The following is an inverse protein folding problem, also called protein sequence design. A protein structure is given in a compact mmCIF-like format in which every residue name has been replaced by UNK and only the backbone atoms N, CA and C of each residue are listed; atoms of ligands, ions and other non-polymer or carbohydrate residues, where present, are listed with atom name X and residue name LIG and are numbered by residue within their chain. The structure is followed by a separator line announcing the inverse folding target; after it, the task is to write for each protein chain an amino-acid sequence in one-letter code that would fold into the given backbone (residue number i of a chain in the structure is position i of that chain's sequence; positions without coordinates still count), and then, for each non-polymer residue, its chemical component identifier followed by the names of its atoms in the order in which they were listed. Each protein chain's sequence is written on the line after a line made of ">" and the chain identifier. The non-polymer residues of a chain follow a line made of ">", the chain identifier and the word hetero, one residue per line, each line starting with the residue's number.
data_IF_982944551912
#
_entry.id   IF_982944551912
#
_cell.length_a   1.000
_cell.length_b   1.000
_cell.length_c   1.000
_cell.angle_alpha   90.00
_cell.angle_beta   90.00
_cell.angle_gamma   90.00
#
_symmetry.space_group_name_H-M   'P 1'
#
loop_
_entity.id
_entity.type
_entity.pdbx_description
1 polymer ?
#
# COMPACT_ATOMS: atom_id res chain seq x y z
N UNK A 1 26.69 3.26 -21.46
CA UNK A 1 25.87 2.14 -21.97
C UNK A 1 26.20 1.27 -20.64
N UNK A 2 25.18 0.64 -20.43
CA UNK A 2 25.20 0.16 -18.54
C UNK A 2 25.45 -0.75 -19.32
N UNK A 3 26.58 -1.85 -18.84
CA UNK A 3 26.53 -3.07 -18.53
C UNK A 3 26.36 -3.77 -16.83
N UNK A 4 25.03 -3.98 -16.58
CA UNK A 4 25.07 -4.12 -15.43
C UNK A 4 23.83 -4.99 -14.97
N UNK A 5 23.45 -5.97 -15.37
CA UNK A 5 22.42 -6.78 -15.87
C UNK A 5 21.39 -6.93 -14.56
N UNK A 6 20.98 -5.74 -14.33
CA UNK A 6 19.11 -6.14 -13.29
C UNK A 6 18.44 -6.85 -14.77
N UNK A 7 18.27 -7.99 -14.47
CA UNK A 7 17.32 -9.08 -14.88
C UNK A 7 16.09 -9.40 -14.54
N UNK A 8 15.46 -8.02 -14.19
CA UNK A 8 14.12 -7.73 -14.18
C UNK A 8 13.32 -6.94 -15.66
N UNK A 9 12.32 -7.85 -15.78
CA UNK A 9 11.67 -7.52 -17.09
C UNK A 9 11.11 -6.39 -17.13
N UNK A 10 11.20 -5.08 -17.37
CA UNK A 10 10.97 -3.88 -17.60
C UNK A 10 9.85 -4.04 -18.51
N UNK A 11 8.61 -3.72 -18.53
CA UNK A 11 7.02 -4.02 -19.47
C UNK A 11 6.49 -2.76 -19.12
N UNK A 12 6.22 -2.50 -20.08
CA UNK A 12 4.84 -1.17 -20.48
C UNK A 12 3.60 -2.16 -20.77
N UNK A 13 2.57 -1.79 -20.10
CA UNK A 13 1.54 -2.31 -19.77
C UNK A 13 0.59 -0.97 -19.87
N UNK A 14 -0.92 -0.85 -20.54
CA UNK A 14 -1.65 -0.51 -20.77
C UNK A 14 -2.87 -1.49 -19.67
N UNK A 15 -2.93 -2.78 -19.65
CA UNK A 15 -3.88 -3.37 -19.33
C UNK A 15 -3.69 -3.30 -17.44
N UNK A 16 -4.76 -3.31 -16.83
CA UNK A 16 -4.67 -3.54 -15.39
C UNK A 16 -4.48 -5.12 -15.30
N UNK A 17 -3.18 -5.50 -13.88
CA UNK A 17 -2.80 -6.50 -14.03
C UNK A 17 -3.50 -6.89 -12.12
N UNK A 18 -4.29 -7.74 -11.85
CA UNK A 18 -4.99 -7.64 -10.89
C UNK A 18 -3.56 -8.60 -9.82
N UNK A 19 -2.37 -9.51 -10.46
CA UNK A 19 -1.66 -10.14 -9.66
C UNK A 19 -0.66 -9.10 -9.01
N UNK A 20 -0.57 -7.99 -9.30
CA UNK A 20 -0.21 -6.26 -8.80
C UNK A 20 -0.51 -5.64 -7.79
N UNK A 21 -1.83 -6.46 -7.00
CA UNK A 21 -2.60 -6.20 -5.70
C UNK A 21 -3.04 -4.44 -6.00
N UNK A 22 -3.48 -4.07 -7.01
CA UNK A 22 -4.22 -2.96 -7.42
C UNK A 22 -5.90 -3.30 -7.94
N UNK A 23 -6.63 -2.68 -7.34
CA UNK A 23 -8.12 -2.91 -7.97
C UNK A 23 -8.21 -1.83 -8.54
N UNK A 24 -9.10 -2.75 -9.88
CA UNK A 24 -8.85 -2.18 -11.52
C UNK A 24 -9.30 -0.75 -11.32
N UNK A 25 -10.38 0.01 -10.35
CA UNK A 25 -10.91 1.24 -10.56
C UNK A 25 -9.74 2.00 -10.00
N UNK A 26 -9.29 1.72 -8.85
CA UNK A 26 -7.96 2.35 -8.41
C UNK A 26 -6.38 2.17 -9.75
N UNK A 27 -6.23 1.09 -10.33
CA UNK A 27 -5.38 1.78 -11.35
C UNK A 27 -5.74 2.31 -12.35
N UNK A 28 -6.87 2.72 -13.01
CA UNK A 28 -7.58 3.42 -13.68
C UNK A 28 -7.38 4.66 -13.46
N UNK A 29 -7.56 5.34 -11.99
CA UNK A 29 -7.79 6.54 -10.84
C UNK A 29 -6.29 7.00 -11.02
N UNK A 30 -5.34 6.13 -11.04
CA UNK A 30 -3.86 6.43 -10.75
C UNK A 30 -3.42 6.62 -11.84
N UNK A 31 -3.12 5.94 -12.91
CA UNK A 31 -3.10 6.13 -14.25
C UNK A 31 -3.96 7.53 -14.69
N UNK A 32 -4.90 7.58 -14.82
CA UNK A 32 -5.38 9.41 -15.26
C UNK A 32 -4.60 10.39 -14.07
N UNK A 33 -4.68 10.24 -12.72
CA UNK A 33 -3.86 10.99 -12.25
C UNK A 33 -2.51 11.42 -12.19
N UNK A 34 -1.73 10.52 -13.21
CA UNK A 34 -0.57 10.62 -12.93
C UNK A 34 -0.50 11.33 -14.29
N UNK A 35 -1.43 10.80 -15.42
CA UNK A 35 -1.41 12.01 -16.55
C UNK A 35 -1.82 13.46 -16.30
N UNK A 36 -2.84 13.26 -15.42
CA UNK A 36 -3.66 14.48 -15.16
C UNK A 36 -2.47 15.63 -14.35
N UNK A 37 -1.70 15.47 -14.01
CA UNK A 37 -0.91 16.02 -13.01
C UNK A 37 0.83 16.09 -13.18
N UNK A 38 1.14 15.14 -14.46
CA UNK A 38 2.41 15.61 -15.15
C UNK A 38 3.75 14.46 -14.28
N UNK A 39 2.94 13.60 -13.38
CA UNK A 39 3.46 12.86 -12.03
C UNK A 39 4.06 11.21 -12.86
N UNK A 40 5.18 11.13 -12.58
CA UNK A 40 5.47 9.41 -12.23
C UNK A 40 5.03 9.18 -10.91
N UNK A 41 4.14 8.24 -10.31
CA UNK A 41 3.57 7.88 -9.11
C UNK A 41 4.07 6.59 -8.97
N UNK A 42 4.77 6.06 -8.65
CA UNK A 42 5.54 4.51 -8.18
C UNK A 42 4.80 3.88 -6.77
N UNK A 43 3.97 2.88 -6.48
CA UNK A 43 2.97 2.50 -5.79
C UNK A 43 3.78 0.93 -5.49
N UNK A 44 3.87 0.51 -4.15
CA UNK A 44 4.63 -0.50 -4.00
C UNK A 44 3.38 -1.44 -4.17
N UNK A 45 3.23 -2.54 -4.70
CA UNK A 45 2.57 -4.05 -5.46
C UNK A 45 1.71 -4.50 -3.87
N UNK A 46 0.70 -5.10 -4.04
CA UNK A 46 -0.04 -5.27 -3.19
C UNK A 46 -0.46 -6.86 -3.62
N UNK A 47 -1.47 -7.26 -2.47
CA UNK A 47 -1.86 -8.71 -2.56
C UNK A 47 -2.73 -8.93 -3.56
N UNK A 48 -3.48 -10.08 -4.51
CA UNK A 48 -4.10 -9.94 -5.36
C UNK A 48 -5.65 -10.28 -4.98
N UNK A 49 -5.73 -11.24 -3.67
CA UNK A 49 -6.33 -11.35 -2.56
C UNK A 49 -6.92 -10.26 -1.87
N UNK A 50 -6.56 -8.99 -1.65
CA UNK A 50 -6.91 -8.29 -1.12
C UNK A 50 -7.79 -7.10 -1.87
N UNK A 51 -8.09 -7.30 -3.20
CA UNK A 51 -8.35 -6.71 -4.44
C UNK A 51 -9.89 -6.57 -4.13
N UNK A 52 -10.64 -7.60 -3.91
CA UNK A 52 -12.13 -7.88 -3.57
C UNK A 52 -12.41 -6.79 -2.76
N UNK A 53 -11.90 -6.90 -1.71
CA UNK A 53 -11.90 -6.08 -0.27
C UNK A 53 -11.69 -4.89 -0.12
N UNK A 54 -11.11 -4.54 -0.98
CA UNK A 54 -10.69 -2.59 -1.39
C UNK A 54 -12.09 -2.77 -2.32
N UNK A 55 -12.04 -3.40 -3.10
CA UNK A 55 -13.79 -2.79 -4.23
C UNK A 55 -15.17 -2.86 -3.20
N UNK A 56 -14.52 -3.94 -2.44
CA UNK A 56 -16.04 -3.43 -1.62
C UNK A 56 -15.91 -2.83 -0.43
N UNK A 57 -14.81 -1.56 -0.54
CA UNK A 57 -14.81 -0.66 0.17
C UNK A 57 -14.45 -0.96 2.00
N UNK A 58 -13.75 -2.01 2.06
CA UNK A 58 -13.22 -2.34 3.68
C UNK A 58 -11.79 -1.56 3.65
N UNK A 59 -12.02 -1.47 5.02
CA UNK A 59 -10.82 0.08 5.21
C UNK A 59 -9.61 -0.92 4.91
N UNK A 60 -8.52 0.31 4.63
CA UNK A 60 -7.12 -0.31 4.72
C UNK A 60 -6.53 -0.53 6.59
N UNK A 61 -5.41 -1.35 6.02
CA UNK A 61 -4.59 -1.32 7.63
C UNK A 61 -4.01 -0.38 8.03
N UNK A 62 -4.74 0.35 9.47
CA UNK A 62 -4.61 1.56 9.88
C UNK A 62 -2.73 1.96 10.49
N UNK A 63 -2.28 2.77 10.81
CA UNK A 63 -0.68 3.27 11.00
C UNK A 63 -0.95 2.50 12.35
N UNK A 64 -1.40 2.94 13.00
CA UNK A 64 -0.99 1.72 14.93
C UNK A 64 -1.12 0.21 14.68
N UNK A 65 -1.99 -0.44 13.64
CA UNK A 65 -1.75 -1.94 13.34
C UNK A 65 -0.35 -2.17 12.48
N UNK A 66 0.69 -1.63 12.36
CA UNK A 66 1.70 -1.66 11.65
C UNK A 66 2.03 -3.08 12.07
N UNK A 67 2.15 -2.96 13.33
CA UNK A 67 3.10 -4.74 13.78
C UNK A 67 2.16 -5.83 12.95
N UNK A 68 0.67 -5.96 12.96
CA UNK A 68 0.52 -6.73 11.90
C UNK A 68 0.78 -6.71 10.15
N UNK A 69 0.48 -7.93 9.60
CA UNK A 69 0.63 -8.48 8.58
C UNK A 69 -0.79 -8.51 7.94
N UNK A 70 -0.92 -8.46 6.66
CA UNK A 70 -2.28 -8.80 5.80
C UNK A 70 -1.69 -10.31 5.58
N UNK A 71 -2.70 -11.26 5.78
CA UNK A 71 -2.37 -12.68 5.26
C UNK A 71 -2.53 -12.49 3.71
N UNK A 72 -1.40 -13.21 3.43
CA UNK A 72 -1.31 -13.52 1.89
C UNK A 72 -2.82 -14.15 1.11
N UNK A 73 -3.25 -15.14 1.55
CA UNK A 73 -3.53 -15.99 1.06
C UNK A 73 -5.36 -15.95 1.57
N UNK A 74 -5.68 -15.21 2.31
CA UNK A 74 -6.94 -14.42 2.78
C UNK A 74 -7.30 -13.37 2.11
N UNK A 75 -6.07 -11.82 2.24
CA UNK A 75 -6.07 -10.97 1.75
C UNK A 75 -6.54 -9.75 2.84
N UNK A 76 -6.81 -10.45 4.30
CA UNK A 76 -7.20 -9.36 5.63
C UNK A 76 -5.92 -9.23 6.36
N UNK A 77 -6.61 -8.58 7.28
CA UNK A 77 -5.14 -8.70 8.72
C UNK A 77 -5.74 -9.70 9.42
N UNK A 78 -4.83 -9.93 10.06
CA UNK A 78 -4.97 -11.14 11.28
C UNK A 78 -3.95 -10.99 12.53
N UNK A 79 -4.22 -11.36 13.53
CA UNK A 79 -3.76 -11.28 14.61
C UNK A 79 -3.56 -12.91 15.00
N UNK A 80 -2.27 -13.33 15.28
CA UNK A 80 -2.06 -14.39 15.33
C UNK A 80 -1.77 -15.04 16.69
N UNK A 81 -0.92 -14.27 16.86
CA UNK A 81 -0.77 -14.60 18.86
C UNK A 81 -1.29 -13.54 19.71
N UNK A 82 -1.27 -13.84 21.10
CA UNK A 82 -1.95 -13.33 22.28
C UNK A 82 -1.09 -12.39 22.33
N UNK A 83 -0.06 -11.56 21.93
CA UNK A 83 0.60 -10.48 22.14
C UNK A 83 -0.21 -9.17 20.59
N UNK A 84 -0.22 -9.89 19.65
CA UNK A 84 -0.83 -9.24 18.96
C UNK A 84 -2.78 -8.75 19.02
N UNK A 85 -2.96 -9.79 19.76
CA UNK A 85 -4.58 -9.68 19.90
C UNK A 85 -4.87 -8.62 21.34
N UNK A 86 -3.93 -8.64 22.41
CA UNK A 86 -3.82 -8.08 22.94
C UNK A 86 -3.19 -6.16 22.72
N UNK A 87 -2.85 -6.13 21.80
CA UNK A 87 -2.54 -4.99 20.89
C UNK A 87 -3.56 -4.28 19.96
N UNK A 88 -4.35 -5.34 19.78
CA UNK A 88 -5.53 -5.06 18.97
C UNK A 88 -6.96 -4.14 19.89
N UNK A 89 -6.82 -4.86 20.44
CA UNK A 89 -7.60 -4.49 21.76
C UNK A 89 -7.26 -3.23 22.26
N UNK A 90 -6.06 -3.23 22.84
CA UNK A 90 -5.58 -1.47 23.19
C UNK A 90 -6.38 -0.57 22.35
N UNK A 91 -6.14 -0.33 20.70
CA UNK A 91 -6.42 0.22 19.93
C UNK A 91 -8.04 0.14 19.87
N UNK A 92 -8.63 -0.43 20.44
CA UNK A 92 -10.21 -0.53 20.50
C UNK A 92 -11.09 -0.99 19.36
N UNK A 93 -9.94 -2.02 18.53
CA UNK A 93 -10.34 -2.75 17.54
C UNK A 93 -10.91 -4.13 17.94
N UNK A 94 -11.76 -5.03 17.33
CA UNK A 94 -12.29 -6.27 17.13
C UNK A 94 -11.59 -7.55 16.76
N UNK A 95 -11.79 -8.40 16.93
CA UNK A 95 -11.15 -10.02 16.40
C UNK A 95 -12.04 -10.79 16.21
N UNK A 96 -12.15 -11.55 15.27
CA UNK A 96 -12.95 -12.28 15.06
C UNK A 96 -12.28 -13.37 15.57
N UNK A 97 -13.15 -14.51 16.67
CA UNK A 97 -12.15 -15.64 17.41
C UNK A 97 -13.70 -16.66 17.87
N UNK A 98 -13.24 -18.03 17.69
CA UNK A 98 -14.14 -19.01 18.04
C UNK A 98 -14.47 -19.01 19.52
N UNK A 99 -16.29 -18.67 19.53
CA UNK A 99 -16.87 -18.90 21.41
C UNK A 99 -17.37 -19.50 20.87
N UNK A 100 -17.92 -20.58 22.19
CA UNK A 100 -18.91 -21.34 22.50
C UNK A 100 -20.23 -20.75 22.82
N UNK A 101 -21.41 -20.48 22.00
CA UNK A 101 -22.59 -20.31 22.57
C UNK A 101 -23.60 -21.67 22.55
N UNK A 102 -23.81 -21.83 23.98
CA UNK A 102 -25.17 -23.01 23.85
C UNK A 102 -24.52 -24.44 23.78
N UNK A 103 -23.51 -24.37 23.73
CA UNK A 103 -22.54 -25.79 23.36
C UNK A 103 -22.21 -25.78 22.02
N UNK A 104 -22.45 -24.50 21.06
CA UNK A 104 -22.25 -24.53 19.75
C UNK A 104 -21.31 -23.73 19.61
N UNK A 105 -20.05 -24.41 18.92
CA UNK A 105 -18.99 -23.31 18.37
C UNK A 105 -19.43 -22.33 17.26
N UNK A 106 -19.43 -21.43 17.25
CA UNK A 106 -19.66 -19.83 16.47
C UNK A 106 -18.49 -18.87 16.94
N UNK A 107 -18.32 -18.56 15.23
CA UNK A 107 -17.30 -17.44 15.68
C UNK A 107 -17.92 -16.39 15.80
N UNK A 108 -17.44 -15.50 16.58
CA UNK A 108 -17.53 -14.44 17.55
C UNK A 108 -16.79 -13.09 17.15
N UNK A 109 -17.20 -12.19 16.95
CA UNK A 109 -16.40 -10.87 16.52
C UNK A 109 -16.57 -10.18 18.03
N UNK A 110 -15.43 -10.57 18.58
CA UNK A 110 -14.90 -9.94 20.43
C UNK A 110 -14.67 -9.00 19.62
N UNK A 111 -15.50 -7.92 19.99
CA UNK A 111 -15.23 -6.44 20.50
C UNK A 111 -15.27 -6.18 21.76
N UNK A 112 -14.20 -5.97 22.39
CA UNK A 112 -13.76 -5.65 23.76
C UNK A 112 -14.31 -5.69 24.99
N UNK A 113 -15.71 -5.56 24.70
CA UNK A 113 -16.68 -5.57 25.85
C UNK A 113 -17.62 -6.30 25.84
N UNK A 114 -18.27 -6.55 24.44
CA UNK A 114 -19.57 -7.61 24.42
C UNK A 114 -19.54 -8.85 23.55
N UNK A 115 -18.60 -9.58 22.99
CA UNK A 115 -18.57 -10.81 22.61
C UNK A 115 -19.90 -10.99 21.88
N UNK A 116 -20.13 -10.48 21.37
CA UNK A 116 -21.11 -10.95 20.16
C UNK A 116 -21.04 -11.54 19.14
N UNK A 117 -21.84 -12.66 18.76
CA UNK A 117 -21.65 -13.59 17.39
C UNK A 117 -21.65 -12.37 16.36
N UNK A 118 -21.22 -12.49 15.28
CA UNK A 118 -21.62 -11.60 14.06
C UNK A 118 -22.91 -12.16 13.65
N UNK A 119 -23.57 -11.58 13.31
CA UNK A 119 -24.88 -11.82 12.37
C UNK A 119 -24.18 -11.78 11.23
N UNK A 120 -25.54 -12.81 10.42
CA UNK A 120 -24.93 -13.46 9.28
C UNK A 120 -24.65 -12.48 8.18
N UNK A 121 -24.68 -11.21 7.74
CA UNK A 121 -24.51 -10.58 6.62
C UNK A 121 -22.94 -9.45 7.08
N UNK A 122 -22.54 -9.92 8.14
CA UNK A 122 -21.62 -9.67 8.53
C UNK A 122 -20.35 -10.34 8.12
N UNK A 123 -20.83 -11.68 7.93
CA UNK A 123 -19.82 -12.60 7.89
C UNK A 123 -19.42 -13.33 6.39
N UNK A 124 -20.51 -12.25 4.98
CA UNK A 124 -20.28 -12.68 3.59
C UNK A 124 -19.26 -12.28 2.98
N UNK A 125 -17.52 -12.28 3.90
CA UNK A 125 -16.51 -11.97 3.43
C UNK A 125 -16.02 -13.26 4.08
N UNK A 126 -16.05 -14.32 4.73
CA UNK A 126 -15.49 -15.63 4.99
C UNK A 126 -16.31 -16.65 4.25
N UNK A 127 -15.43 -17.75 3.85
CA UNK A 127 -15.91 -19.14 3.63
C UNK A 127 -16.03 -19.92 4.21
N UNK A 128 -14.73 -20.16 5.41
CA UNK A 128 -14.89 -20.83 6.69
C UNK A 128 -14.86 -20.50 8.05
N UNK A 129 -14.76 -21.13 9.16
CA UNK A 129 -14.11 -20.33 10.22
C UNK A 129 -12.96 -20.35 10.18
N UNK A 130 -12.07 -21.20 10.18
CA UNK A 130 -10.71 -21.34 10.65
C UNK A 130 -9.98 -20.10 9.72
N UNK A 131 -10.53 -19.83 8.40
CA UNK A 131 -10.08 -18.84 7.57
C UNK A 131 -10.51 -17.47 8.51
N UNK A 132 -11.54 -17.48 8.99
CA UNK A 132 -12.11 -15.87 9.79
C UNK A 132 -11.11 -15.83 11.31
N UNK A 133 -10.57 -16.75 12.02
CA UNK A 133 -10.02 -16.94 13.10
C UNK A 133 -8.86 -15.69 13.47
N UNK A 134 -8.79 -14.92 14.07
CA UNK A 134 -7.73 -13.81 14.11
C UNK A 134 -8.10 -12.69 13.57
N UNK A 135 -8.78 -12.58 12.58
CA UNK A 135 -9.25 -10.95 11.83
C UNK A 135 -9.68 -10.33 12.44
N UNK A 136 -8.94 -9.27 11.89
CA UNK A 136 -9.00 -7.68 13.16
C UNK A 136 -10.21 -7.10 11.70
N UNK A 137 -11.30 -6.84 12.78
CA UNK A 137 -12.28 -5.73 12.38
C UNK A 137 -12.14 -4.37 12.99
N UNK A 138 -12.31 -3.63 12.04
CA UNK A 138 -12.45 -2.24 12.75
C UNK A 138 -13.75 -1.78 13.24
N UNK A 139 -13.59 -0.89 14.16
CA UNK A 139 -14.62 -0.60 15.28
C UNK A 139 -15.83 0.60 14.66
N UNK A 140 -15.02 1.27 13.55
CA UNK A 140 -16.03 2.28 12.74
C UNK A 140 -16.87 1.32 11.92
N UNK A 141 -16.15 0.79 11.23
CA UNK A 141 -17.29 0.51 9.77
C UNK A 141 -17.45 -1.03 10.12
N UNK A 142 -17.01 -1.75 11.05
CA UNK A 142 -17.49 -2.66 11.23
C UNK A 142 -16.82 -3.83 10.23
N UNK A 143 -16.19 -3.59 9.41
CA UNK A 143 -15.60 -4.29 8.36
C UNK A 143 -14.41 -4.98 8.77
N UNK A 144 -13.44 -5.99 8.16
CA UNK A 144 -12.35 -6.09 8.36
C UNK A 144 -11.16 -5.30 7.60
N UNK A 145 -10.25 -5.26 8.33
CA UNK A 145 -9.34 -4.19 7.35
C UNK A 145 -8.63 -5.19 6.68
N UNK A 146 -8.06 -4.72 5.23
CA UNK A 146 -7.65 -5.18 4.39
C UNK A 146 -6.03 -4.16 3.84
N UNK A 147 -5.36 -4.70 2.82
CA UNK A 147 -4.14 -4.20 2.25
C UNK A 147 -4.49 -2.24 2.31
N UNK A 148 -3.82 -1.71 2.39
CA UNK A 148 -3.58 -0.05 2.06
C UNK A 148 -2.63 -0.15 1.19
N UNK A 149 -2.35 1.18 0.45
CA UNK A 149 -1.62 1.32 -0.59
C UNK A 149 -0.30 2.18 0.11
N UNK A 150 0.92 1.60 -0.49
CA UNK A 150 1.93 1.68 -0.13
C UNK A 150 2.46 2.73 -0.96
N UNK A 151 3.24 4.30 -1.28
CA UNK A 151 3.80 5.64 -2.11
C UNK A 151 5.37 4.82 -1.72
N UNK A 152 5.35 4.38 -2.69
CA UNK A 152 7.17 3.73 -3.47
C UNK A 152 7.83 5.47 -3.46
N UNK A 153 7.55 6.22 -4.53
CA UNK A 153 8.28 7.27 -5.09
C UNK A 153 7.38 8.51 -6.02
N UNK A 154 7.40 9.53 -5.73
CA UNK A 154 6.49 10.35 -7.03
C UNK A 154 7.50 11.05 -7.34
N UNK A 155 7.69 11.20 -8.70
CA UNK A 155 8.31 11.94 -9.38
C UNK A 155 7.70 13.34 -10.19
N UNK A 156 7.65 14.58 -9.88
CA UNK A 156 7.66 15.55 -10.95
C UNK A 156 7.97 15.56 -12.05
N UNK A 157 7.44 15.61 -12.91
CA UNK A 157 7.89 15.12 -14.53
C UNK A 157 8.21 16.80 -15.16
N UNK A 158 7.98 18.01 -14.92
CA UNK A 158 7.68 19.12 -14.84
C UNK A 158 9.37 19.77 -14.18
N UNK A 159 9.78 19.08 -13.09
CA UNK A 159 10.72 19.98 -11.69
C UNK A 159 11.37 18.21 -11.74
N UNK A 160 12.16 17.89 -11.92
CA UNK A 160 13.32 17.11 -11.28
C UNK A 160 14.16 17.30 -10.25
N UNK A 161 13.41 17.42 -8.95
CA UNK A 161 14.05 17.78 -7.63
C UNK A 161 14.45 16.01 -6.57
N UNK A 162 15.50 15.51 -6.56
CA UNK A 162 15.51 14.13 -6.03
C UNK A 162 15.15 14.18 -4.78
N UNK A 163 15.50 15.18 -4.02
CA UNK A 163 15.27 15.11 -2.41
C UNK A 163 13.30 15.26 -2.22
N UNK A 164 12.77 16.12 -3.49
CA UNK A 164 11.47 15.98 -3.50
C UNK A 164 11.24 14.91 -3.58
N UNK A 165 11.59 14.01 -4.81
CA UNK A 165 11.11 12.63 -5.01
C UNK A 165 10.96 11.53 -4.14
N UNK A 166 12.26 11.18 -3.44
CA UNK A 166 12.56 10.50 -2.74
C UNK A 166 11.77 10.48 -1.20
N UNK A 167 10.91 12.04 -1.01
CA UNK A 167 10.64 12.17 0.47
C UNK A 167 11.01 12.80 1.48
N UNK A 168 11.85 13.59 1.30
CA UNK A 168 12.18 14.24 2.48
C UNK A 168 12.86 15.83 2.39
N UNK A 169 11.43 16.49 3.34
CA UNK A 169 11.70 18.11 3.00
C UNK A 169 12.78 18.44 4.15
N UNK A 170 13.00 17.60 5.26
CA UNK A 170 14.29 17.91 6.08
C UNK A 170 15.68 17.61 5.13
N UNK A 171 15.58 16.46 4.00
CA UNK A 171 17.19 16.48 3.71
C UNK A 171 17.23 18.06 2.42
N UNK A 172 15.95 18.50 2.42
CA UNK A 172 15.83 19.39 1.24
C UNK A 172 16.15 21.15 2.51
N UNK A 173 16.36 20.87 3.53
CA UNK A 173 16.49 21.94 4.72
C UNK A 173 15.24 23.13 4.60
N UNK A 174 14.04 21.99 4.03
CA UNK A 174 12.44 23.04 4.10
C UNK A 174 12.20 22.72 5.58
N UNK A 175 11.66 23.34 6.32
CA UNK A 175 10.61 22.76 7.64
C UNK A 175 9.57 23.58 7.66
N UNK A 176 8.59 23.45 7.23
CA UNK A 176 6.97 23.75 6.94
C UNK A 176 6.78 24.06 8.82
N UNK A 177 6.62 24.87 9.41
CA UNK A 177 6.22 25.37 10.69
C UNK A 177 6.92 24.64 12.01
N UNK A 178 8.32 24.63 11.44
CA UNK A 178 9.94 23.96 12.42
C UNK A 178 9.36 22.91 12.71
N UNK A 179 8.33 21.86 12.25
CA UNK A 179 8.59 20.60 12.59
C UNK A 179 9.48 20.09 10.93
N UNK A 180 10.41 18.65 11.39
CA UNK A 180 10.99 18.04 10.75
C UNK A 180 10.18 17.28 10.02
N UNK A 181 9.60 17.11 8.98
CA UNK A 181 8.85 16.04 8.41
C UNK A 181 9.75 14.84 7.56
N UNK A 182 9.90 14.10 7.89
CA UNK A 182 9.94 12.79 6.84
C UNK A 182 9.66 12.50 5.31
N UNK A 183 8.30 13.26 5.39
CA UNK A 183 7.90 13.51 4.07
C UNK A 183 8.14 14.60 3.46
N UNK A 184 8.13 14.75 2.07
CA UNK A 184 8.09 15.83 0.93
C UNK A 184 6.88 16.84 1.31
N UNK A 185 6.65 18.11 0.80
CA UNK A 185 5.12 18.48 0.03
C UNK A 185 4.88 17.79 -0.66
N UNK A 186 5.61 17.43 -1.82
CA UNK A 186 4.92 16.78 -2.98
C UNK A 186 4.58 15.44 -2.66
N UNK A 187 4.92 15.15 -1.82
CA UNK A 187 4.32 13.52 -1.55
C UNK A 187 2.97 13.61 -0.60
N UNK A 188 3.12 14.40 0.13
CA UNK A 188 1.54 14.92 0.89
C UNK A 188 0.86 15.00 0.19
N UNK A 189 0.94 16.13 -0.40
CA UNK A 189 -0.24 16.61 -1.71
C UNK A 189 -0.82 15.37 -2.50
N UNK A 190 0.10 14.79 -3.04
CA UNK A 190 0.28 13.07 -3.92
C UNK A 190 -0.64 12.08 -3.06
N UNK A 191 -0.42 11.80 -1.68
CA UNK A 191 -1.26 11.26 -0.97
C UNK A 191 -2.66 11.61 -0.68
N UNK A 192 -2.98 12.94 -0.66
CA UNK A 192 -4.05 13.54 0.26
C UNK A 192 -4.87 13.57 -1.25
N UNK A 193 -4.47 13.88 -2.92
CA UNK A 193 -5.09 13.78 -3.80
C UNK A 193 -5.50 12.44 -4.15
N UNK A 194 -4.62 11.49 -3.95
CA UNK A 194 -5.35 9.93 -4.06
C UNK A 194 -6.12 9.38 -3.09
N UNK A 195 -5.88 10.04 -2.01
CA UNK A 195 -7.09 9.06 -0.49
C UNK A 195 -8.26 9.94 -1.12
N UNK A 196 -8.35 11.35 -1.92
CA UNK A 196 -9.57 11.82 -2.24
C UNK A 196 -10.48 11.07 -3.56
N UNK A 197 -9.32 10.60 -4.78
CA UNK A 197 -9.66 10.35 -5.45
C UNK A 197 -10.16 9.12 -5.10
N UNK A 198 -9.79 7.95 -3.95
CA UNK A 198 -10.40 6.62 -3.63
C UNK A 198 -11.78 6.81 -2.68
N UNK A 199 -12.19 8.09 -2.34
CA UNK A 199 -12.88 8.40 -1.03
C UNK A 199 -12.60 7.92 -0.01
N UNK A 200 -11.54 7.23 0.17
CA UNK A 200 -10.94 6.50 1.73
C UNK A 200 -9.49 6.73 1.49
N UNK A 201 -9.10 6.89 3.16
CA UNK A 201 -7.37 6.70 3.36
C UNK A 201 -7.10 5.25 2.95
N UNK A 202 -6.42 5.24 1.89
CA UNK A 202 -5.57 4.04 1.85
C UNK A 202 -3.99 4.25 1.86
N UNK A 203 -3.62 5.45 1.56
CA UNK A 203 -2.19 5.96 1.29
C UNK A 203 -1.98 6.17 2.48
N UNK A 204 -1.24 5.87 3.42
CA UNK A 204 -1.08 6.31 5.16
C UNK A 204 0.12 6.32 5.48
N UNK A 205 1.22 6.18 4.55
CA UNK A 205 2.61 6.55 4.76
C UNK A 205 2.97 7.29 3.41
N UNK A 206 4.78 8.08 4.15
CA UNK A 206 5.51 8.99 3.10
C UNK A 206 6.45 7.55 2.41
N UNK A 207 6.80 7.79 1.88
CA UNK A 207 7.31 7.22 0.22
C UNK A 207 8.51 6.37 1.32
N UNK A 208 8.09 4.90 0.83
CA UNK A 208 8.88 3.72 1.38
C UNK A 208 10.37 3.79 0.63
N UNK A 209 10.65 4.42 -0.51
CA UNK A 209 12.12 4.71 -1.19
C UNK A 209 12.95 5.83 -0.38
N UNK A 210 12.68 6.31 0.47
CA UNK A 210 13.12 7.44 1.55
C UNK A 210 14.07 5.84 2.88
N UNK A 211 13.42 4.85 3.33
CA UNK A 211 13.72 3.78 4.23
C UNK A 211 14.69 3.07 3.42
N UNK A 212 15.02 2.58 2.22
CA UNK A 212 15.55 1.92 1.41
C UNK A 212 17.05 1.68 1.66
N UNK A 213 17.52 3.36 1.74
CA UNK A 213 18.67 3.84 2.14
C UNK A 213 19.69 2.95 3.55
N UNK A 214 18.69 2.56 4.40
CA UNK A 214 19.22 1.89 5.49
C UNK A 214 18.44 0.42 5.57
N UNK A 215 17.59 -0.15 4.37
CA UNK A 215 17.17 -1.52 5.23
C UNK A 215 18.29 -2.54 4.70
N UNK A 216 18.79 -3.57 5.32
CA UNK A 216 19.44 -4.39 4.97
C UNK A 216 18.38 -5.78 4.09
N UNK A 217 18.99 -5.78 2.82
CA UNK A 217 17.67 -6.08 1.63
C UNK A 217 17.05 -7.29 2.01
N UNK A 218 15.81 -6.82 1.86
CA UNK A 218 14.43 -7.47 2.07
C UNK A 218 14.82 -9.24 1.58
N UNK A 219 14.87 -10.24 1.76
CA UNK A 219 15.61 -11.23 1.19
C UNK A 219 14.11 -11.61 0.31
N UNK A 220 12.91 -11.17 0.35
CA UNK A 220 11.44 -11.15 -0.19
C UNK A 220 11.89 -10.53 -1.47
N UNK A 221 11.18 -10.77 -2.55
CA UNK A 221 11.06 -9.72 -3.97
C UNK A 221 9.77 -8.76 -3.47
N UNK A 222 10.08 -7.13 -3.85
CA UNK A 222 9.18 -6.49 -3.53
C UNK A 222 8.64 -6.30 -5.04
N UNK A 223 7.41 -5.77 -5.58
CA UNK A 223 6.73 -5.15 -6.49
C UNK A 223 6.40 -4.33 -6.29
N UNK A 224 6.82 -3.10 -7.55
CA UNK A 224 6.46 -1.80 -7.82
C UNK A 224 5.65 -1.55 -8.97
N UNK A 225 4.83 -0.93 -9.26
CA UNK A 225 3.90 -0.12 -10.15
C UNK A 225 4.17 1.10 -9.87
N UNK A 226 4.61 1.73 -11.14
CA UNK A 226 5.04 3.03 -11.83
C UNK A 226 3.61 3.40 -12.68
N UNK A 227 3.30 4.74 -12.41
CA UNK A 227 2.04 5.19 -13.44
C UNK A 227 2.80 6.56 -13.96
N UNK A 228 3.12 6.02 -15.02
CA UNK A 228 3.63 7.83 -16.20
C UNK A 228 2.53 8.44 -16.42
N UNK A 229 2.96 9.98 -16.72
CA UNK A 229 2.50 10.60 -17.42
C UNK A 229 1.99 10.85 -18.78
N UNK A 230 2.47 9.92 -19.32
CA UNK A 230 1.78 9.24 -21.11
C UNK A 230 0.86 8.30 -21.41
N UNK A 231 0.24 8.21 -19.66
CA UNK A 231 -1.01 6.86 -19.46
C UNK A 231 -0.44 5.44 -19.65
N UNK A 232 1.15 5.23 -19.81
CA UNK A 232 1.56 4.13 -19.59
C UNK A 232 1.69 3.24 -18.17
N UNK A 233 1.75 2.47 -17.87
CA UNK A 233 2.19 1.95 -16.25
C UNK A 233 3.42 1.05 -16.91
N UNK A 234 4.25 1.30 -15.71
CA UNK A 234 5.37 0.47 -15.82
C UNK A 234 5.27 -0.55 -14.03
N UNK A 235 6.06 -1.76 -14.72
CA UNK A 235 6.31 -2.25 -13.63
C UNK A 235 7.87 -2.62 -13.24
N UNK A 236 8.00 -3.28 -11.79
CA UNK A 236 9.33 -3.97 -11.51
C UNK A 236 8.91 -4.96 -10.21
N UNK A 237 9.92 -5.90 -10.55
CA UNK A 237 10.20 -6.91 -9.51
C UNK A 237 11.42 -7.09 -9.19
N UNK A 238 11.95 -6.94 -7.75
CA UNK A 238 12.91 -7.02 -7.01
C UNK A 238 13.29 -7.21 -5.67
N UNK A 239 14.48 -7.13 -4.91
CA UNK A 239 14.94 -7.07 -3.61
C UNK A 239 14.73 -5.58 -3.07
N UNK A 240 14.74 -4.43 -2.42
CA UNK A 240 14.69 -3.36 -2.59
C UNK A 240 15.56 -2.77 -2.83
N UNK A 241 16.65 -3.08 -2.25
CA UNK A 241 18.64 -2.70 -3.15
C UNK A 241 18.04 -2.83 -4.49
N UNK A 242 17.93 -3.68 -5.21
CA UNK A 242 17.55 -3.22 -6.67
C UNK A 242 17.07 -2.70 -6.64
N UNK A 243 15.66 -2.58 -6.52
CA UNK A 243 14.74 -1.66 -7.07
C UNK A 243 15.21 -0.14 -6.81
N UNK A 244 16.05 0.30 -5.42
CA UNK A 244 16.49 1.23 -5.30
C UNK A 244 17.51 1.61 -6.59
N UNK A 245 18.33 0.95 -7.24
CA UNK A 245 19.20 1.09 -8.29
C UNK A 245 17.83 1.30 -9.52
N UNK A 246 16.99 0.72 -9.86
CA UNK A 246 16.63 0.65 -11.13
C UNK A 246 15.63 2.25 -11.13
N UNK A 247 14.98 2.67 -9.66
CA UNK A 247 14.62 3.96 -9.30
C UNK A 247 15.94 5.07 -9.79
N UNK A 248 17.00 5.15 -9.61
CA UNK A 248 17.91 5.92 -9.57
C UNK A 248 18.10 5.63 -10.80
N UNK A 249 18.72 4.92 -11.37
CA UNK A 249 18.67 5.22 -13.26
C UNK A 249 17.44 5.28 -13.80
N UNK A 250 16.23 5.18 -13.24
CA UNK A 250 15.30 5.94 -13.65
C UNK A 250 15.18 7.41 -13.97
N UNK A 251 15.70 7.65 -12.62
CA UNK A 251 15.33 9.10 -12.09
C UNK A 251 16.27 10.08 -12.48
N UNK A 252 17.87 9.40 -13.07
CA UNK A 252 18.79 9.99 -14.21
C UNK A 252 18.16 10.00 -15.38
N UNK A 253 17.97 9.24 -16.07
CA UNK A 253 17.70 8.91 -17.31
C UNK A 253 16.41 9.95 -17.45
N UNK A 254 15.08 9.48 -16.57
CA UNK A 254 14.20 11.22 -16.38
C UNK A 254 14.80 12.63 -16.95
N UNK A 255 15.78 12.73 -16.02
CA UNK A 255 16.53 14.41 -15.21
C UNK A 255 17.40 14.40 -17.15
N UNK A 256 17.69 13.21 -17.12
CA UNK A 256 18.62 13.56 -19.11
C UNK A 256 18.01 13.76 -20.07
N UNK A 257 16.66 13.13 -20.22
CA UNK A 257 15.88 12.96 -21.98
C UNK A 257 14.43 13.70 -21.41
N UNK A 258 14.10 14.26 -20.58
CA UNK A 258 12.93 14.64 -20.38
C UNK A 258 12.40 13.65 -20.46
N UNK A 259 10.29 14.11 -20.41
CA UNK A 259 9.22 12.55 -20.63
C UNK A 259 9.45 11.86 -22.03
N UNK A 260 10.39 11.93 -22.81
CA UNK A 260 10.00 11.22 -23.68
C UNK A 260 10.67 9.86 -23.45
N UNK A 261 11.14 9.13 -22.39
CA UNK A 261 12.05 8.00 -22.10
C UNK A 261 11.25 6.84 -22.44
N UNK A 262 9.64 7.15 -22.20
CA UNK A 262 8.59 5.88 -22.31
C UNK A 262 8.55 6.29 -23.90
N UNK A 263 8.57 6.60 -24.54
CA UNK A 263 8.18 6.47 -26.09
C UNK A 263 9.35 5.65 -26.91
N UNK A 264 9.03 3.85 -26.78
CA UNK A 264 9.85 3.01 -27.45
C UNK A 264 8.59 2.10 -27.85
#
# INVERSE_FOLDING_TARGET
>A
MIKGSSSLPFGKHTEWRPELGIAKGHWEAFSNYAFAKDYYVFIRGGKEEAIRFIERGFPGKPMELGFLKVDKDLGLLKAKDPGDRAQVFAFGHSIVMEKEVAGTKQLAAFLYDEGRPLAPGERDWVTSNDEAEGVVIDKATRKPFTSDYDLWSVVDAREFDYGSTIGSDALLGRTPGGKVSFTSSLVEEVRRDLNALLGSARFLHGTQAQFVISQEAAAEPERIVGFCPDGQAVYFEGTSGQLEVVFRDIYADLNRSGPEIFRL
#
